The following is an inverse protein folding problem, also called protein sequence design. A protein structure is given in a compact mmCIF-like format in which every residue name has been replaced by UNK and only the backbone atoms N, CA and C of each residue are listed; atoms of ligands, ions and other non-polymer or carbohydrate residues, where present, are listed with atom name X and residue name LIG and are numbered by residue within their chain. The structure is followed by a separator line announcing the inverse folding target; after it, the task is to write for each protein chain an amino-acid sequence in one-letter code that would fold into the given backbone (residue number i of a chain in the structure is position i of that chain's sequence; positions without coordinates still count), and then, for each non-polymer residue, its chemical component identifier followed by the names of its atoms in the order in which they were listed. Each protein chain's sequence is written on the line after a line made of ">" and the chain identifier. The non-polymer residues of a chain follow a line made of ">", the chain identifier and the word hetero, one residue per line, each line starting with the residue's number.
data_IF_179685730325
#
_entry.id   IF_179685730325
#
_cell.length_a   1.000
_cell.length_b   1.000
_cell.length_c   1.000
_cell.angle_alpha   90.00
_cell.angle_beta   90.00
_cell.angle_gamma   90.00
#
_symmetry.space_group_name_H-M   'P 1'
#
loop_
_entity.id
_entity.type
_entity.pdbx_description
1 polymer ?
#
# COMPACT_ATOMS: atom_id res chain seq x y z
N UNK A 1 5.52 20.10 -13.87
CA UNK A 1 6.58 20.45 -12.70
C UNK A 1 5.64 21.28 -11.11
N UNK A 2 4.83 21.73 -11.53
CA UNK A 2 3.97 22.46 -10.39
C UNK A 2 3.21 21.31 -9.85
N UNK A 3 2.36 20.55 -10.32
CA UNK A 3 1.31 19.24 -10.08
C UNK A 3 1.87 18.28 -9.18
N UNK A 4 3.71 18.02 -9.61
CA UNK A 4 4.91 16.82 -8.81
C UNK A 4 5.10 17.95 -7.72
N UNK A 5 5.18 18.90 -7.40
CA UNK A 5 5.67 19.37 -6.55
C UNK A 5 4.31 19.70 -5.14
N UNK A 6 3.50 20.22 -5.73
CA UNK A 6 1.97 19.77 -5.38
C UNK A 6 1.23 18.74 -4.26
N UNK A 7 1.79 17.56 -5.29
CA UNK A 7 1.43 16.22 -4.99
C UNK A 7 2.61 15.93 -3.41
N UNK A 8 3.81 16.23 -3.52
CA UNK A 8 4.55 15.83 -2.52
C UNK A 8 4.90 16.90 -1.58
N UNK A 9 3.85 17.93 -1.22
CA UNK A 9 3.63 19.08 -0.35
C UNK A 9 2.26 17.98 0.23
N UNK A 10 1.48 17.75 -0.37
CA UNK A 10 0.46 16.98 -0.01
C UNK A 10 0.70 15.83 0.91
N UNK A 11 1.76 15.11 0.57
CA UNK A 11 2.00 13.69 0.70
C UNK A 11 2.87 14.15 1.80
N UNK A 12 3.80 14.74 1.91
CA UNK A 12 4.64 15.42 3.61
C UNK A 12 3.25 15.38 4.16
N UNK A 13 2.13 16.23 4.27
CA UNK A 13 1.62 16.67 5.29
C UNK A 13 0.40 15.54 5.65
N UNK A 14 0.08 15.16 4.52
CA UNK A 14 -0.53 13.60 4.96
C UNK A 14 0.47 12.29 6.36
N UNK A 15 1.45 12.44 5.55
CA UNK A 15 2.07 11.30 6.66
C UNK A 15 2.40 11.90 7.50
N UNK A 16 3.05 13.74 7.93
CA UNK A 16 2.96 13.72 9.26
C UNK A 16 1.79 14.16 10.04
N UNK A 17 0.60 13.29 9.42
CA UNK A 17 -1.26 13.80 10.52
C UNK A 17 -1.26 12.54 10.51
N UNK A 18 -0.93 11.28 9.51
CA UNK A 18 -0.80 9.99 10.12
C UNK A 18 -1.05 9.37 11.61
N UNK A 19 -2.04 8.65 11.80
CA UNK A 19 -1.31 7.64 13.26
C UNK A 19 -0.37 6.91 12.82
N UNK A 20 0.48 6.87 13.76
CA UNK A 20 1.20 5.15 13.69
C UNK A 20 0.19 4.22 14.52
N UNK A 21 0.82 2.79 13.83
CA UNK A 21 1.65 2.62 13.75
C UNK A 21 1.93 2.68 12.21
N UNK A 22 3.03 2.49 11.43
CA UNK A 22 3.39 2.65 9.94
C UNK A 22 3.66 1.25 9.89
N UNK A 23 3.01 0.23 8.77
CA UNK A 23 3.53 -0.78 8.20
C UNK A 23 3.77 -1.09 6.56
N UNK A 24 4.68 -1.61 6.28
CA UNK A 24 4.58 -1.97 4.76
C UNK A 24 5.07 -3.51 5.02
N UNK A 25 4.65 -3.91 3.46
CA UNK A 25 4.98 -5.28 3.20
C UNK A 25 6.47 -5.55 3.47
N UNK A 26 7.41 -4.95 2.61
CA UNK A 26 8.96 -4.55 2.69
C UNK A 26 9.19 -3.17 2.96
N UNK A 27 9.68 -2.62 4.32
CA UNK A 27 9.80 -1.64 4.63
C UNK A 27 10.97 -1.25 4.43
N UNK A 28 11.65 -1.91 4.40
CA UNK A 28 13.20 -1.06 3.30
C UNK A 28 12.84 -0.81 1.72
N UNK A 29 11.84 -1.77 1.02
CA UNK A 29 12.00 -0.83 -0.08
C UNK A 29 11.23 0.22 -0.36
N UNK A 30 10.02 0.24 0.78
CA UNK A 30 9.08 1.35 0.85
C UNK A 30 10.34 2.78 1.64
N UNK A 31 10.96 2.93 2.71
CA UNK A 31 11.72 3.76 3.28
C UNK A 31 12.75 4.25 2.23
N UNK A 32 13.18 3.38 0.59
CA UNK A 32 13.69 3.86 0.03
C UNK A 32 13.02 4.41 -1.35
N UNK A 33 11.94 4.09 -1.50
CA UNK A 33 10.82 4.89 -2.18
C UNK A 33 10.68 6.13 -1.79
N UNK A 34 10.04 6.31 -0.23
CA UNK A 34 9.70 7.87 0.25
C UNK A 34 11.19 8.66 0.59
N UNK A 35 12.00 7.86 0.87
CA UNK A 35 12.90 9.08 0.81
C UNK A 35 13.68 9.76 -0.42
N UNK A 36 13.82 8.71 -1.35
CA UNK A 36 13.97 9.55 -2.65
C UNK A 36 12.74 10.49 -3.16
N UNK A 37 11.04 10.28 -3.13
CA UNK A 37 10.27 10.99 -3.42
C UNK A 37 10.56 12.48 -2.45
N UNK A 38 10.44 12.09 -1.44
CA UNK A 38 9.94 13.27 -0.37
C UNK A 38 11.14 13.94 0.24
N UNK A 39 12.32 13.61 0.09
CA UNK A 39 13.64 14.12 0.30
C UNK A 39 13.63 13.81 2.10
N UNK A 40 12.60 13.36 2.49
CA UNK A 40 12.39 12.81 4.02
C UNK A 40 12.60 11.47 4.30
N UNK A 41 13.39 10.41 5.63
CA UNK A 41 13.25 9.63 6.01
C UNK A 41 11.89 9.23 6.92
N UNK A 42 11.03 8.25 6.43
CA UNK A 42 10.16 7.93 7.19
C UNK A 42 10.32 6.21 7.86
N UNK A 43 9.92 6.13 8.86
CA UNK A 43 10.43 4.91 9.78
C UNK A 43 8.72 4.71 9.65
N UNK A 44 9.00 3.11 9.46
CA UNK A 44 7.63 2.02 9.51
C UNK A 44 8.14 1.17 10.78
N UNK A 45 6.93 1.31 11.53
CA UNK A 45 7.28 0.07 12.77
C UNK A 45 6.99 -0.97 12.94
N UNK A 46 6.40 -1.47 12.06
CA UNK A 46 6.12 -3.26 11.34
C UNK A 46 6.40 -3.37 9.54
N UNK A 47 7.34 -4.92 9.61
CA UNK A 47 7.22 -5.26 8.58
C UNK A 47 6.28 -6.38 8.29
N UNK A 48 5.27 -6.32 7.45
CA UNK A 48 4.30 -7.56 7.42
C UNK A 48 4.79 -9.00 6.60
N UNK A 49 6.03 -8.61 5.68
CA UNK A 49 6.54 -9.89 5.46
C UNK A 49 6.79 -10.60 6.49
N UNK A 50 6.76 -11.95 6.19
CA UNK A 50 7.14 -13.42 7.59
C UNK A 50 8.08 -13.53 7.72
N UNK A 51 8.90 -13.65 6.08
CA UNK A 51 11.06 -13.88 6.28
C UNK A 51 10.97 -12.98 5.06
N UNK A 52 12.19 -12.96 5.30
CA UNK A 52 12.74 -11.51 4.00
C UNK A 52 12.56 -12.26 2.48
N UNK A 53 12.47 -11.09 1.69
CA UNK A 53 11.18 -11.88 0.41
C UNK A 53 10.16 -12.61 0.22
N UNK A 54 9.38 -12.91 1.25
CA UNK A 54 8.39 -13.69 0.94
C UNK A 54 7.81 -12.89 -0.14
N UNK A 55 6.95 -13.52 -0.17
CA UNK A 55 6.24 -12.80 -2.23
C UNK A 55 5.11 -12.44 -1.52
N UNK A 56 4.76 -11.40 -2.05
CA UNK A 56 3.00 -10.93 -1.98
C UNK A 56 2.05 -11.43 -1.95
N UNK A 57 2.16 -12.50 -3.38
CA UNK A 57 1.31 -13.30 -3.95
C UNK A 57 1.28 -14.78 -2.65
N UNK A 58 2.18 -15.21 -2.39
CA UNK A 58 2.03 -16.47 -1.08
C UNK A 58 1.80 -15.92 -0.30
N UNK A 59 1.57 -15.05 0.12
CA UNK A 59 1.37 -14.40 1.70
C UNK A 59 -0.25 -13.95 1.24
N UNK A 60 -1.07 -13.81 0.64
CA UNK A 60 -2.68 -13.26 -0.20
C UNK A 60 -2.96 -14.99 -0.15
N UNK A 61 -2.52 -15.90 -1.01
CA UNK A 61 -3.03 -17.14 -1.10
C UNK A 61 -3.12 -17.71 -0.03
N UNK A 62 -2.19 -17.93 1.14
CA UNK A 62 -2.25 -18.46 1.88
C UNK A 62 -3.23 -17.97 3.42
N UNK A 63 -3.62 -16.74 2.93
CA UNK A 63 -4.14 -15.45 3.59
C UNK A 63 -5.98 -15.45 3.36
N UNK A 64 -5.74 -16.64 2.21
CA UNK A 64 -7.33 -16.27 1.68
C UNK A 64 -7.52 -15.02 1.69
N UNK A 65 -7.25 -14.26 0.54
CA UNK A 65 -7.14 -12.78 0.13
C UNK A 65 -7.16 -12.42 -1.08
N UNK A 66 -8.32 -12.33 -1.30
CA UNK A 66 -8.93 -12.13 -2.96
C UNK A 66 -7.58 -10.60 -3.31
N UNK A 67 -7.71 -11.42 -5.16
CA UNK A 67 -6.61 -10.30 -5.71
C UNK A 67 -6.81 -9.11 -5.82
N UNK A 68 -7.86 -8.28 -5.75
CA UNK A 68 -8.68 -7.33 -5.99
C UNK A 68 -8.65 -6.60 -7.09
N UNK A 69 -8.76 -7.42 -8.37
CA UNK A 69 -9.15 -7.12 -9.81
C UNK A 69 -7.37 -6.88 -10.35
N UNK A 70 -6.23 -7.04 -9.72
CA UNK A 70 -4.84 -6.85 -9.93
C UNK A 70 -4.48 -7.34 -11.37
N UNK A 71 -4.84 -6.38 -12.38
CA UNK A 71 -4.28 -6.62 -14.18
C UNK A 71 -3.02 -7.55 -14.38
N UNK A 72 -2.30 -7.53 -13.04
CA UNK A 72 -0.95 -7.85 -13.60
C UNK A 72 -0.39 -8.99 -12.41
N UNK A 73 -1.39 -10.02 -11.69
CA UNK A 73 -1.11 -10.42 -10.52
C UNK A 73 -0.64 -10.42 -9.26
N UNK A 74 0.29 -9.58 -9.23
CA UNK A 74 1.46 -9.20 -8.36
C UNK A 74 2.98 -9.06 -8.83
N UNK A 75 2.56 -8.68 -10.38
CA UNK A 75 4.28 -8.56 -11.05
C UNK A 75 3.93 -7.03 -11.18
N UNK A 76 5.62 -6.40 -10.24
CA UNK A 76 5.43 -5.11 -10.13
C UNK A 76 6.16 -4.27 -11.45
N UNK A 77 6.45 -5.62 -12.20
CA UNK A 77 7.55 -5.21 -13.47
C UNK A 77 6.74 -4.66 -14.26
N UNK A 78 5.41 -5.41 -14.83
CA UNK A 78 4.42 -5.42 -16.09
C UNK A 78 4.02 -3.65 -15.74
N UNK A 79 3.52 -3.62 -13.72
CA UNK A 79 3.08 -2.09 -13.67
C UNK A 79 4.07 -0.71 -14.81
N UNK A 80 5.29 -0.70 -14.28
CA UNK A 80 6.26 -0.32 -14.09
C UNK A 80 6.18 -0.40 -16.06
N UNK A 81 6.31 -1.29 -16.76
CA UNK A 81 5.97 -1.41 -18.25
C UNK A 81 4.71 -0.65 -18.67
N UNK A 82 3.67 -1.05 -17.82
CA UNK A 82 2.33 -0.37 -18.36
C UNK A 82 2.58 1.79 -17.93
N UNK A 83 3.06 1.83 -17.05
CA UNK A 83 3.16 3.27 -16.93
C UNK A 83 3.73 3.47 -17.71
N UNK A 84 5.16 3.18 -18.56
CA UNK A 84 5.72 4.24 -19.79
C UNK A 84 5.06 3.71 -20.94
N UNK A 85 3.75 2.96 -20.93
CA UNK A 85 3.08 2.87 -21.99
C UNK A 85 1.46 3.86 -21.90
N UNK A 86 1.75 4.53 -21.43
CA UNK A 86 0.57 5.37 -20.93
C UNK A 86 -0.76 4.49 -20.24
N UNK A 87 -0.27 3.24 -20.08
CA UNK A 87 -1.52 2.49 -19.51
C UNK A 87 -2.32 2.49 -18.22
N UNK A 88 -2.37 3.80 -17.84
CA UNK A 88 -2.75 4.48 -16.19
C UNK A 88 -3.33 3.73 -15.64
N UNK A 89 -4.85 3.75 -16.19
CA UNK A 89 -5.77 2.71 -15.51
C UNK A 89 -5.05 1.08 -15.02
N UNK A 90 -4.43 0.89 -15.78
CA UNK A 90 -4.29 -0.62 -15.73
C UNK A 90 -2.89 -0.79 -14.27
N UNK A 91 -2.21 0.73 -14.25
CA UNK A 91 -1.01 0.88 -13.49
C UNK A 91 -2.02 1.43 -12.13
N UNK A 92 -2.66 2.13 -12.26
CA UNK A 92 -3.97 2.51 -10.83
C UNK A 92 -4.26 1.37 -10.48
N UNK A 93 -5.33 0.28 -10.76
CA UNK A 93 -5.41 -0.51 -10.73
C UNK A 93 -4.70 -1.83 -9.93
N UNK A 94 -3.56 -2.04 -10.41
CA UNK A 94 -2.76 -2.92 -9.66
C UNK A 94 -2.48 -2.22 -8.68
N UNK A 95 -1.64 -0.95 -8.13
CA UNK A 95 -1.11 -0.08 -7.36
C UNK A 95 -2.52 0.10 -5.76
N UNK A 96 -3.57 -0.24 -6.19
CA UNK A 96 -4.79 -0.04 -5.59
C UNK A 96 -4.59 -1.17 -5.06
N UNK A 97 -5.03 -2.29 -5.50
CA UNK A 97 -4.73 -4.06 -5.85
C UNK A 97 -3.95 -4.30 -4.13
N UNK A 98 -2.57 -3.50 -4.74
CA UNK A 98 -1.23 -3.78 -3.83
C UNK A 98 -1.67 -3.02 -2.41
N UNK A 99 -2.05 -2.22 -2.50
CA UNK A 99 -2.61 -1.36 -0.90
C UNK A 99 -3.89 -1.89 -0.24
N UNK A 100 -4.78 -2.80 -1.00
CA UNK A 100 -5.64 -3.79 -0.55
C UNK A 100 -5.31 -5.48 0.25
N UNK A 101 -4.12 -5.77 -0.26
CA UNK A 101 -3.73 -6.90 -0.23
C UNK A 101 -2.98 -6.79 1.20
N UNK A 102 -2.28 -5.53 1.34
CA UNK A 102 -1.26 -5.02 2.45
C UNK A 102 -2.35 -4.88 3.68
N UNK A 103 -3.27 -4.01 3.43
CA UNK A 103 -4.18 -3.86 4.52
C UNK A 103 -4.75 -5.18 5.51
N UNK A 104 -5.27 -5.96 4.17
CA UNK A 104 -6.04 -7.40 4.62
C UNK A 104 -4.70 -7.92 4.86
N UNK A 105 -3.28 -8.56 5.05
CA UNK A 105 -2.33 -9.03 4.97
C UNK A 105 -2.21 -8.33 6.90
N UNK A 106 -2.12 -6.91 7.02
CA UNK A 106 -2.01 -6.27 8.31
C UNK A 106 -2.99 -7.17 9.54
N UNK A 107 -4.01 -6.97 8.52
CA UNK A 107 -5.28 -7.65 9.30
C UNK A 107 -5.20 -9.09 9.95
N UNK A 108 -5.14 -9.40 8.67
CA UNK A 108 -5.10 -11.56 8.83
C UNK A 108 -4.04 -11.64 9.93
N UNK A 109 -2.95 -10.83 9.89
CA UNK A 109 -1.84 -11.46 10.32
C UNK A 109 -1.41 -11.01 12.05
N UNK A 110 -3.14 -9.93 12.20
CA UNK A 110 -3.58 -9.68 13.72
C UNK A 110 -2.46 -8.29 14.46
N UNK A 111 -1.68 -7.53 13.47
CA UNK A 111 -1.12 -6.70 13.43
C UNK A 111 -1.93 -5.08 13.67
N UNK A 112 -3.37 -5.35 13.58
CA UNK A 112 -4.21 -4.19 13.51
C UNK A 112 -5.50 -5.23 13.42
N UNK A 113 -6.78 -4.40 14.40
CA UNK A 113 -8.12 -4.99 14.36
C UNK A 113 -8.72 -4.69 13.33
N UNK A 114 -9.65 -5.01 12.60
CA UNK A 114 -10.41 -4.32 11.88
C UNK A 114 -10.96 -3.08 12.47
N UNK A 115 -11.69 -2.37 11.62
CA UNK A 115 -12.44 -1.16 12.34
C UNK A 115 -14.04 -1.52 13.06
N UNK A 116 -14.53 -1.32 14.09
CA UNK A 116 -15.82 -1.48 13.95
C UNK A 116 -17.07 -1.09 12.97
N UNK A 117 -17.77 -2.01 12.44
CA UNK A 117 -18.97 -1.18 11.52
C UNK A 117 -19.39 -0.86 12.75
N UNK A 118 -19.43 0.73 12.69
CA UNK A 118 -20.81 1.45 13.39
C UNK A 118 -22.18 1.50 12.74
N UNK A 119 -23.46 1.06 13.13
CA UNK A 119 -24.71 1.84 12.16
C UNK A 119 -25.18 2.76 12.65
N UNK A 120 -25.17 3.51 11.72
CA UNK A 120 -25.87 4.86 11.97
C UNK A 120 -27.52 4.87 12.01
N UNK A 121 -28.36 4.88 13.22
CA UNK A 121 -29.58 4.87 13.66
C UNK A 121 -29.88 6.15 12.91
N UNK A 122 -30.24 6.25 11.57
CA UNK A 122 -31.02 7.48 10.76
C UNK A 122 -32.52 7.19 11.90
N UNK A 123 -32.42 8.56 12.74
CA UNK A 123 -33.44 8.73 12.99
C UNK A 123 -34.63 9.36 12.18
N UNK A 124 -36.17 8.59 12.03
CA UNK A 124 -36.55 8.92 11.44
C UNK A 124 -37.73 10.05 11.60
#
# INVERSE_FOLDING_TARGET
>A
MEAINELKEKTVDIIDNLERPFHAFRSEFERGVWFHQLGKKVDFDGELQRYRRESKRIARTELDIPNYGDPFNGKGKLCMEAWLREEFDKAIAHNRACLLKERDILIKRGFRKPDELKFVNKSS
#
